data_IF_396878330646
#
_entry.id   IF_396878330646
#
_cell.length_a   1.000
_cell.length_b   1.000
_cell.length_c   1.000
_cell.angle_alpha   90.00
_cell.angle_beta   90.00
_cell.angle_gamma   90.00
#
_symmetry.space_group_name_H-M   'P 1'
#
loop_
_entity.id
_entity.type
_entity.pdbx_description
1 polymer ?
#
# COMPACT_ATOMS: atom_id res chain seq x y z
N UNK A 1 -15.66 16.40 15.87
CA UNK A 1 -16.26 15.41 14.92
C UNK A 1 -15.45 15.76 13.12
N UNK A 2 -14.72 16.32 13.22
CA UNK A 2 -13.67 16.03 11.66
C UNK A 2 -12.61 15.15 12.38
N UNK A 3 -11.77 15.10 13.13
CA UNK A 3 -10.81 13.96 13.52
C UNK A 3 -10.72 12.39 13.05
N UNK A 4 -12.10 12.38 13.87
CA UNK A 4 -12.33 11.31 13.97
C UNK A 4 -12.67 10.65 12.64
N UNK A 5 -13.36 11.29 11.67
CA UNK A 5 -13.47 10.62 10.16
C UNK A 5 -11.79 11.07 9.62
N UNK A 6 -11.29 11.63 10.01
CA UNK A 6 -9.92 11.54 9.32
C UNK A 6 -9.25 10.28 9.29
N UNK A 7 -9.24 9.57 11.31
CA UNK A 7 -8.33 8.80 11.08
C UNK A 7 -8.93 7.55 11.09
N UNK A 8 -10.04 7.43 10.79
CA UNK A 8 -11.29 6.10 9.93
C UNK A 8 -10.59 6.11 8.49
N UNK A 9 -10.80 7.41 7.86
CA UNK A 9 -10.05 7.61 6.47
C UNK A 9 -8.66 7.03 6.31
N UNK A 10 -7.79 7.77 7.11
CA UNK A 10 -6.12 7.06 7.00
C UNK A 10 -6.06 5.81 7.50
N UNK A 11 -6.90 5.43 8.33
CA UNK A 11 -7.00 3.60 9.11
C UNK A 11 -7.34 2.65 8.11
N UNK A 12 -8.19 3.36 6.81
CA UNK A 12 -8.85 2.46 5.81
C UNK A 12 -7.54 2.69 4.46
N UNK A 13 -7.02 3.84 4.41
CA UNK A 13 -6.12 3.96 3.06
C UNK A 13 -4.73 3.54 3.75
N UNK A 14 -4.54 3.30 4.85
CA UNK A 14 -3.17 2.79 5.75
C UNK A 14 -3.41 1.34 5.41
N UNK A 15 -4.79 0.52 5.61
CA UNK A 15 -5.32 -0.66 5.08
C UNK A 15 -4.80 -1.38 3.67
N UNK A 16 -4.94 -0.27 2.73
CA UNK A 16 -5.21 -0.33 1.77
C UNK A 16 -4.08 -0.33 1.19
N UNK A 17 -2.97 0.77 1.93
CA UNK A 17 -1.34 0.88 1.21
C UNK A 17 -0.98 -0.17 1.82
N UNK A 18 -1.08 -0.84 3.11
CA UNK A 18 -0.26 -1.73 4.39
C UNK A 18 -1.14 -3.26 4.02
N UNK A 19 -1.91 -3.07 2.52
CA UNK A 19 -2.11 -4.09 1.75
C UNK A 19 -0.81 -5.12 1.65
N UNK A 20 -0.59 -6.36 2.22
CA UNK A 20 0.59 -6.89 1.28
C UNK A 20 0.85 -7.26 0.07
N UNK A 21 0.26 -7.08 -0.58
CA UNK A 21 -0.34 -7.23 -2.10
C UNK A 21 0.13 -5.94 -2.98
N UNK A 22 -0.08 -4.53 -2.40
CA UNK A 22 0.43 -3.33 -2.74
C UNK A 22 1.70 -3.70 -1.88
N UNK A 23 2.39 -4.05 -0.91
CA UNK A 23 3.53 -3.52 -0.37
C UNK A 23 4.52 -4.45 -1.27
N UNK A 24 4.14 -5.91 -1.79
CA UNK A 24 5.26 -6.47 -2.61
C UNK A 24 5.75 -6.11 -4.16
N UNK A 25 4.45 -5.26 -4.36
CA UNK A 25 4.16 -4.66 -5.84
C UNK A 25 5.15 -3.31 -5.62
N UNK A 26 5.50 -2.90 -4.51
CA UNK A 26 5.91 -1.37 -3.94
C UNK A 26 7.62 -1.92 -3.69
N UNK A 27 7.36 -3.10 -3.06
CA UNK A 27 9.34 -3.57 -3.18
C UNK A 27 10.10 -3.85 -4.20
N UNK A 28 8.95 -4.25 -5.56
CA UNK A 28 9.74 -5.20 -6.49
C UNK A 28 9.51 -4.27 -7.33
N UNK A 29 8.94 -2.94 -7.60
CA UNK A 29 9.37 -1.71 -8.24
C UNK A 29 10.26 -0.91 -7.64
N UNK A 30 10.16 -1.12 -6.50
CA UNK A 30 11.87 -0.04 -5.49
C UNK A 30 12.58 -0.99 -6.22
N UNK A 31 12.90 -2.50 -6.12
CA UNK A 31 14.13 -3.15 -6.39
C UNK A 31 14.31 -3.02 -7.87
N UNK A 32 13.42 -2.69 -8.76
CA UNK A 32 13.91 -2.16 -9.98
C UNK A 32 14.57 -0.83 -9.92
N UNK A 33 13.56 0.06 -9.54
CA UNK A 33 14.22 1.76 -9.70
C UNK A 33 15.44 1.77 -8.97
N UNK A 34 15.64 0.75 -8.10
CA UNK A 34 16.75 1.16 -6.98
C UNK A 34 17.50 0.39 -6.41
N UNK A 35 17.06 -1.14 -6.61
CA UNK A 35 17.96 -2.02 -6.58
C UNK A 35 19.40 -2.40 -7.44
N UNK A 36 19.17 -1.71 -8.56
CA UNK A 36 20.62 -1.48 -8.70
C UNK A 36 22.14 -0.70 -8.14
N UNK A 37 21.80 0.36 -6.87
CA UNK A 37 22.63 0.95 -6.09
C UNK A 37 23.29 -0.21 -4.66
N UNK A 38 22.17 -0.96 -4.63
CA UNK A 38 22.32 -2.11 -3.80
C UNK A 38 23.47 -3.08 -4.58
N UNK A 39 22.89 -3.86 -5.61
CA UNK A 39 23.95 -4.48 -6.71
C UNK A 39 25.44 -4.17 -6.74
N UNK A 40 25.04 -2.75 -6.79
CA UNK A 40 26.36 -1.83 -7.31
C UNK A 40 27.35 -1.49 -6.03
N UNK A 41 26.93 -1.67 -4.53
CA UNK A 41 27.25 -1.34 -3.06
C UNK A 41 27.63 -2.83 -3.15
N UNK A 42 27.52 -4.06 -3.26
CA UNK A 42 27.21 -5.57 -2.94
C UNK A 42 28.85 -5.43 -3.92
N UNK A 43 28.66 -5.45 -5.52
CA UNK A 43 29.84 -5.37 -6.29
C UNK A 43 31.31 -4.77 -6.22
N UNK A 44 31.15 -3.55 -5.36
CA UNK A 44 32.07 -2.79 -5.16
C UNK A 44 32.75 -3.15 -3.80
N UNK A 45 32.01 -3.66 -2.39
CA UNK A 45 32.75 -4.00 -1.45
C UNK A 45 33.08 -5.67 -2.23
N UNK A 46 32.59 -6.32 -2.67
CA UNK A 46 33.47 -7.52 -3.29
C UNK A 46 34.78 -7.66 -3.54
N UNK A 47 34.77 -6.29 -4.89
CA UNK A 47 36.08 -5.69 -5.58
C UNK A 47 36.53 -5.09 -5.17
N UNK A 48 36.47 -4.53 -3.70
CA UNK A 48 37.16 -3.62 -3.72
C UNK A 48 37.33 -1.77 -4.24
N UNK A 49 36.14 -1.70 -4.68
CA UNK A 49 36.51 -0.30 -6.19
C UNK A 49 36.07 0.74 -4.65
N UNK A 50 36.99 1.77 -4.22
CA UNK A 50 36.32 2.60 -3.63
C UNK A 50 36.00 3.77 -4.06
N UNK A 51 36.37 3.90 -5.53
CA UNK A 51 35.13 4.92 -5.92
C UNK A 51 33.86 4.52 -6.51
N UNK A 52 33.31 3.21 -6.67
CA UNK A 52 32.31 3.02 -7.06
C UNK A 52 31.55 2.74 -5.35
N UNK A 53 31.67 2.62 -4.20
CA UNK A 53 31.73 2.56 -3.33
C UNK A 53 30.92 3.50 -2.93
N UNK A 54 31.54 4.52 -2.81
CA UNK A 54 31.16 6.08 -2.47
C UNK A 54 30.16 6.47 -3.23
N UNK A 55 30.10 6.63 -4.81
CA UNK A 55 28.66 6.66 -5.61
C UNK A 55 27.59 5.53 -5.33
N UNK A 56 27.80 4.82 -4.85
CA UNK A 56 26.97 3.66 -4.38
C UNK A 56 26.36 4.21 -2.92
N UNK A 57 27.09 4.38 -1.77
CA UNK A 57 26.58 4.51 -0.95
C UNK A 57 25.52 6.22 -0.81
N UNK A 58 26.28 7.19 -1.35
CA UNK A 58 25.91 8.50 -2.26
C UNK A 58 24.43 8.32 -2.85
N UNK A 59 24.49 7.50 -3.03
CA UNK A 59 23.10 7.26 -4.07
C UNK A 59 22.17 6.38 -3.27
N UNK A 60 22.19 5.56 -2.01
CA UNK A 60 21.36 4.90 -1.02
C UNK A 60 20.69 5.97 -0.10
N UNK A 61 22.13 6.84 -0.06
CA UNK A 61 21.91 8.13 1.11
C UNK A 61 20.30 8.75 0.54
N UNK A 62 20.84 9.40 -0.64
CA UNK A 62 19.80 10.10 -1.48
C UNK A 62 18.57 9.38 -1.96
N UNK A 63 18.51 8.07 -1.40
CA UNK A 63 17.52 7.08 -2.17
C UNK A 63 16.61 7.34 -0.46
N UNK A 64 16.79 7.95 0.41
CA UNK A 64 16.03 7.54 1.49
C UNK A 64 15.75 8.84 1.80
N UNK A 65 15.65 9.76 1.35
CA UNK A 65 14.89 11.22 1.16
C UNK A 65 13.43 10.78 0.33
N UNK A 66 12.43 11.03 1.90
CA UNK A 66 11.28 10.82 1.39
C UNK A 66 10.49 11.74 0.49
N UNK A 67 11.01 12.95 0.35
CA UNK A 67 10.35 13.78 -0.94
C UNK A 67 11.17 13.90 -2.64
N UNK A 68 12.16 12.53 -3.01
CA UNK A 68 12.55 12.39 -4.07
C UNK A 68 12.02 12.24 -5.51
N UNK A 69 11.89 13.45 -6.92
CA UNK A 69 11.06 13.05 -7.84
C UNK A 69 11.23 11.13 -7.99
N UNK A 70 12.07 10.24 -7.99
CA UNK A 70 11.91 8.81 -7.98
C UNK A 70 11.07 8.19 -6.94
N UNK A 71 10.93 8.50 -5.84
CA UNK A 71 9.74 8.07 -5.05
C UNK A 71 8.40 7.97 -5.74
N UNK A 72 8.09 9.13 -6.31
CA UNK A 72 6.93 9.59 -7.27
C UNK A 72 7.22 8.85 -8.93
N UNK A 73 7.82 8.30 -8.93
CA UNK A 73 8.00 7.48 -10.12
C UNK A 73 8.36 5.87 -9.87
N UNK A 74 8.81 5.43 -8.47
CA UNK A 74 8.79 3.91 -7.94
C UNK A 74 6.80 3.77 -8.18
N UNK A 75 6.64 4.92 -6.96
CA UNK A 75 5.19 4.74 -6.91
C UNK A 75 3.89 4.31 -8.21
N UNK A 76 4.35 5.23 -9.25
CA UNK A 76 3.41 5.13 -10.30
C UNK A 76 3.80 3.72 -10.99
N UNK A 77 5.24 3.37 -11.22
CA UNK A 77 5.50 1.83 -11.68
C UNK A 77 5.21 1.06 -10.69
N UNK A 78 5.03 0.78 -9.57
CA UNK A 78 4.18 0.63 -8.50
C UNK A 78 2.67 0.08 -8.84
N UNK A 79 1.99 1.13 -9.06
CA UNK A 79 0.63 1.54 -9.23
C UNK A 79 0.33 0.27 -11.03
N UNK A 80 1.12 0.57 -11.88
CA UNK A 80 1.20 -0.16 -13.04
C UNK A 80 1.53 -1.88 -12.87
N UNK A 81 2.45 -1.78 -11.97
CA UNK A 81 2.55 -3.53 -11.86
C UNK A 81 1.71 -3.63 -11.07
N UNK A 82 0.60 -2.60 -10.04
CA UNK A 82 -0.65 -3.49 -8.78
C UNK A 82 -1.46 -3.54 -10.06
N UNK A 83 -1.84 -2.97 -11.39
CA UNK A 83 -2.92 -2.97 -12.22
C UNK A 83 -2.85 -4.19 -13.26
N UNK A 84 -1.52 -4.39 -13.23
CA UNK A 84 -1.07 -5.58 -14.25
C UNK A 84 -1.06 -7.00 -13.46
N UNK A 85 -0.76 -6.92 -12.17
CA UNK A 85 -0.54 -8.16 -12.14
C UNK A 85 -1.67 -8.59 -10.62
N UNK A 86 -2.71 -7.40 -10.41
CA UNK A 86 -4.25 -7.88 -9.86
C UNK A 86 -4.93 -7.10 -10.56
N UNK A 87 -5.22 -7.18 -11.85
CA UNK A 87 -6.28 -7.13 -12.53
C UNK A 87 -7.64 -7.04 -12.34
N UNK A 88 -7.66 -8.14 -11.00
CA UNK A 88 -8.96 -8.60 -10.62
C UNK A 88 -9.22 -8.68 -9.16
N UNK A 89 -8.84 -7.40 -8.54
CA UNK A 89 -9.57 -7.24 -6.82
C UNK A 89 -10.83 -6.69 -6.98
N UNK A 90 -11.36 -7.45 -7.92
CA UNK A 90 -13.25 -7.44 -7.85
C UNK A 90 -13.91 -8.58 -6.81
N UNK A 91 -13.08 -9.16 -6.36
CA UNK A 91 -13.57 -10.18 -5.50
C UNK A 91 -13.47 -9.83 -3.62
N UNK A 92 -11.77 -8.76 -3.83
CA UNK A 92 -11.86 -8.03 -2.64
C UNK A 92 -12.66 -6.97 -2.24
N UNK A 93 -12.91 -6.27 -3.49
CA UNK A 93 -14.24 -5.22 -3.76
C UNK A 93 -15.47 -5.97 -3.15
N UNK A 94 -15.70 -7.09 -3.80
CA UNK A 94 -17.01 -7.91 -3.78
C UNK A 94 -17.34 -8.39 -2.44
N UNK A 95 -16.32 -8.99 -1.86
CA UNK A 95 -16.05 -9.17 -0.30
C UNK A 95 -16.30 -8.17 1.04
N UNK A 96 -15.79 -7.65 0.17
CA UNK A 96 -16.30 -6.16 1.51
C UNK A 96 -17.31 -4.97 1.27
N UNK A 97 -18.23 -5.42 -0.23
CA UNK A 97 -19.69 -5.02 -0.26
C UNK A 97 -20.58 -5.66 -0.01
N UNK A 98 -20.14 -7.02 -0.05
CA UNK A 98 -20.89 -7.99 0.64
C UNK A 98 -20.96 -8.21 2.57
N UNK A 99 -19.69 -7.87 2.93
CA UNK A 99 -19.86 -7.75 4.33
C UNK A 99 -20.67 -6.13 4.50
N UNK A 100 -20.62 -5.37 4.01
CA UNK A 100 -21.44 -3.92 4.46
C UNK A 100 -22.89 -4.43 3.96
N UNK A 101 -23.03 -4.78 3.38
CA UNK A 101 -24.73 -5.25 3.02
C UNK A 101 -25.12 -6.63 4.23
N UNK A 102 -24.13 -7.11 4.72
CA UNK A 102 -24.49 -8.33 5.86
C UNK A 102 -24.99 -7.27 7.23
N UNK A 103 -23.99 -6.27 7.28
CA UNK A 103 -24.43 -5.79 8.33
C UNK A 103 -25.68 -4.59 8.12
N UNK A 104 -25.79 -3.86 6.82
CA UNK A 104 -26.88 -2.68 6.81
C UNK A 104 -27.84 -4.11 6.91
N UNK A 105 -28.48 -5.45 6.72
CA UNK A 105 -29.56 -6.35 6.66
C UNK A 105 -28.93 -6.72 8.27
N UNK A 106 -28.64 -7.00 9.22
CA UNK A 106 -28.59 -7.35 10.26
C UNK A 106 -29.13 -5.92 11.23
N UNK A 107 -28.62 -4.51 10.98
CA UNK A 107 -29.40 -3.23 11.22
C UNK A 107 -30.33 -3.15 11.49
N UNK A 108 -31.08 -3.27 9.66
CA UNK A 108 -32.36 -3.21 9.69
C UNK A 108 -33.31 -4.36 10.25
N UNK A 109 -33.25 -5.50 10.42
CA UNK A 109 -33.68 -6.28 11.40
C UNK A 109 -33.88 -5.99 12.52
N UNK A 110 -32.57 -5.48 13.54
CA UNK A 110 -32.71 -4.92 14.79
C UNK A 110 -34.17 -3.89 14.88
N UNK A 111 -33.89 -3.10 14.18
CA UNK A 111 -34.86 -1.81 13.90
C UNK A 111 -36.60 -2.16 13.64
N UNK A 112 -36.28 -3.30 12.85
CA UNK A 112 -38.03 -4.41 12.42
C UNK A 112 -38.23 -4.82 14.01
N UNK A 113 -37.41 -5.68 14.81
CA UNK A 113 -38.07 -6.35 15.65
C UNK A 113 -38.10 -5.08 16.82
N UNK A 114 -37.46 -4.15 17.01
CA UNK A 114 -37.68 -2.88 18.21
C UNK A 114 -38.93 -2.27 18.08
N UNK A 115 -39.48 -1.66 16.46
CA UNK A 115 -40.77 -1.58 15.89
C UNK A 115 -41.92 -2.34 16.47
N UNK A 116 -41.99 -3.68 16.53
CA UNK A 116 -42.72 -4.41 16.28
C UNK A 116 -43.00 -4.87 18.09
N UNK A 117 -41.77 -4.57 19.06
CA UNK A 117 -42.32 -4.62 20.12
C UNK A 117 -42.87 -3.66 21.11
N UNK A 118 -42.83 -2.50 20.16
CA UNK A 118 -43.62 -1.19 20.74
C UNK A 118 -45.02 -1.00 20.62
N UNK A 119 -45.21 -1.76 19.27
CA UNK A 119 -47.05 -2.06 19.05
C UNK A 119 -48.00 -3.17 19.54
N UNK A 120 -46.70 -3.87 20.46
CA UNK A 120 -47.90 -5.07 21.64
C UNK A 120 -48.32 -3.99 22.93
#
# INVERSE_FOLDING_TARGET
MKWQKLKIWVKTWLKRILNWRFLVCFLIAWMITNGWSYISFAISSIFDISWLKVVATTYISLLWLPFTPEKILTFIIALFIMKKIFPQDQKSIQELENMINKEKRKNKKIVEEDNEQDKE
#
